data_IF_563385702814
#
_entry.id   IF_563385702814
#
_cell.length_a   1.000
_cell.length_b   1.000
_cell.length_c   1.000
_cell.angle_alpha   90.00
_cell.angle_beta   90.00
_cell.angle_gamma   90.00
#
_symmetry.space_group_name_H-M   'P 1'
#
loop_
_entity.id
_entity.type
_entity.pdbx_description
1 polymer ?
#
# COMPACT_ATOMS: atom_id res chain seq x y z
N UNK A 1 4.49 -1.53 16.24
CA UNK A 1 3.21 -1.18 15.25
C UNK A 1 2.18 -1.82 14.87
N UNK A 2 0.98 -1.62 14.24
CA UNK A 2 -0.15 -2.12 13.74
C UNK A 2 -0.48 -1.18 12.79
N UNK A 3 -1.37 -1.52 12.02
CA UNK A 3 -1.82 -1.01 10.88
C UNK A 3 -2.25 -0.12 11.32
N UNK A 4 -3.64 -0.14 12.42
CA UNK A 4 -4.55 1.09 13.29
C UNK A 4 -3.66 1.83 13.91
N UNK A 5 -2.40 1.47 14.41
CA UNK A 5 -1.86 2.84 14.71
C UNK A 5 -1.18 3.60 13.90
N UNK A 6 -0.67 2.63 12.87
CA UNK A 6 -0.27 3.88 11.54
C UNK A 6 -1.09 4.70 11.26
N UNK A 7 -2.62 4.16 10.65
CA UNK A 7 -3.14 4.73 9.85
C UNK A 7 -3.80 5.85 10.79
N UNK A 8 -3.78 5.71 12.39
CA UNK A 8 -4.56 6.98 12.98
C UNK A 8 -3.54 7.43 12.82
N UNK A 9 -1.91 7.62 12.61
CA UNK A 9 -0.84 8.50 12.73
C UNK A 9 -1.07 9.41 11.67
N UNK A 10 -1.01 8.87 11.02
CA UNK A 10 -1.67 9.25 9.30
C UNK A 10 -2.57 10.24 9.31
N UNK A 11 -3.33 9.92 9.77
CA UNK A 11 -5.43 10.43 10.12
C UNK A 11 -4.55 11.72 10.83
N UNK A 12 -3.99 11.99 11.94
CA UNK A 12 -3.68 12.98 12.94
C UNK A 12 -2.64 13.43 12.22
N UNK A 13 -1.48 13.52 11.29
CA UNK A 13 -1.02 14.05 10.40
C UNK A 13 -1.59 14.76 9.65
N UNK A 14 -2.44 14.58 8.84
CA UNK A 14 -3.23 15.15 7.84
C UNK A 14 -4.27 16.10 8.40
N UNK A 15 -5.01 15.74 9.36
CA UNK A 15 -5.66 16.41 9.92
C UNK A 15 -5.20 17.90 10.37
N UNK A 16 -4.21 17.59 10.97
CA UNK A 16 -2.82 18.82 11.18
C UNK A 16 -2.06 19.31 10.22
N UNK A 17 -1.96 19.41 9.03
CA UNK A 17 -1.23 19.68 8.23
C UNK A 17 -2.13 20.54 7.26
N UNK A 18 -3.49 19.47 6.64
CA UNK A 18 -4.40 19.86 5.45
C UNK A 18 -5.17 20.58 5.99
N UNK A 19 -5.88 20.13 7.13
CA UNK A 19 -7.24 21.27 7.67
C UNK A 19 -7.89 20.95 6.62
N UNK A 20 -8.52 22.17 6.18
CA UNK A 20 -9.64 22.18 5.45
C UNK A 20 -9.52 22.20 4.31
N UNK A 21 -8.22 22.23 3.87
CA UNK A 21 -7.71 22.00 2.40
C UNK A 21 -8.03 20.52 1.19
N UNK A 22 -8.12 20.66 -0.07
CA UNK A 22 -8.13 19.72 -0.75
C UNK A 22 -7.14 18.92 -0.75
N UNK A 23 -6.48 17.80 -1.41
CA UNK A 23 -5.17 17.14 -1.14
C UNK A 23 -5.33 15.76 -1.93
N UNK A 24 -4.57 15.40 -2.40
CA UNK A 24 -3.95 14.49 -3.22
C UNK A 24 -3.14 13.05 -1.78
N UNK A 25 -3.69 11.69 -2.16
CA UNK A 25 -3.25 10.77 -1.36
C UNK A 25 -1.92 10.35 -2.37
N UNK A 26 -0.77 9.90 -1.67
CA UNK A 26 0.34 9.11 -2.48
C UNK A 26 0.99 7.90 -1.30
N UNK A 27 0.30 6.94 -1.91
CA UNK A 27 1.30 5.62 -0.62
C UNK A 27 2.01 4.69 -1.72
N UNK A 28 2.76 4.19 -1.34
CA UNK A 28 3.92 3.06 -1.67
C UNK A 28 3.39 1.97 -0.99
N UNK A 29 3.61 0.99 -1.51
CA UNK A 29 3.74 -0.58 -0.70
C UNK A 29 2.47 -0.47 0.11
N UNK A 30 2.96 -0.70 1.35
CA UNK A 30 1.83 -0.59 2.80
C UNK A 30 1.60 0.83 2.59
N UNK A 31 2.33 1.72 2.25
CA UNK A 31 1.74 3.30 2.62
C UNK A 31 0.47 3.22 1.69
N UNK A 32 0.35 2.45 0.75
CA UNK A 32 -0.85 2.91 -0.20
C UNK A 32 -2.13 2.36 1.02
N UNK A 33 -2.01 0.74 1.75
CA UNK A 33 -2.84 0.62 2.39
C UNK A 33 -3.36 1.75 3.19
N UNK A 34 -2.07 2.26 4.16
CA UNK A 34 -2.59 3.26 4.87
C UNK A 34 -3.33 4.55 4.55
N UNK A 35 -2.94 4.76 3.40
CA UNK A 35 -3.77 5.63 2.52
C UNK A 35 -5.02 5.28 2.40
N UNK A 36 -5.05 4.53 2.03
CA UNK A 36 -6.90 3.76 1.37
C UNK A 36 -7.37 3.93 2.52
N UNK A 37 -7.04 3.66 3.77
CA UNK A 37 -7.88 3.71 5.15
C UNK A 37 -8.04 5.39 5.39
N UNK A 38 -7.49 6.37 5.12
CA UNK A 38 -7.90 7.52 5.19
C UNK A 38 -9.45 7.85 4.46
N UNK A 39 -9.71 7.18 3.46
CA UNK A 39 -10.63 7.66 2.55
C UNK A 39 -12.09 7.63 3.84
N UNK A 40 -12.05 6.57 4.31
CA UNK A 40 -13.19 6.80 5.83
C UNK A 40 -13.35 7.91 6.48
N UNK A 41 -12.24 8.92 6.91
CA UNK A 41 -11.92 10.36 7.12
C UNK A 41 -12.53 11.44 6.16
N UNK A 42 -11.46 11.35 5.40
CA UNK A 42 -11.39 12.91 4.11
C UNK A 42 -11.63 12.33 2.65
N UNK A 43 -12.97 11.51 2.66
CA UNK A 43 -13.24 11.40 1.15
C UNK A 43 -13.64 12.51 0.53
N UNK A 44 -14.27 13.96 0.95
CA UNK A 44 -14.56 15.12 0.90
C UNK A 44 -13.35 15.86 0.17
N UNK A 45 -12.25 16.13 0.73
CA UNK A 45 -11.04 16.07 0.69
C UNK A 45 -10.13 15.84 0.10
N UNK A 46 -9.84 14.47 0.02
CA UNK A 46 -9.18 13.83 -0.97
C UNK A 46 -9.53 13.81 -2.41
N UNK A 47 -8.99 14.39 -3.45
CA UNK A 47 -9.01 15.19 -4.59
C UNK A 47 -8.44 13.72 -5.88
N UNK A 48 -7.03 13.34 -5.45
CA UNK A 48 -6.80 12.01 -6.17
C UNK A 48 -6.24 11.13 -5.19
N UNK A 49 -5.80 10.05 -5.85
CA UNK A 49 -5.15 8.67 -5.01
C UNK A 49 -3.98 8.06 -6.28
N UNK A 50 -2.63 7.98 -6.01
CA UNK A 50 -1.59 7.35 -6.42
C UNK A 50 -0.92 6.34 -5.41
N UNK A 51 -1.36 5.25 -6.21
CA UNK A 51 -0.64 3.98 -5.18
C UNK A 51 0.54 3.74 -6.09
N UNK A 52 1.56 2.97 -5.36
CA UNK A 52 3.57 2.75 -6.28
C UNK A 52 3.40 1.14 -5.23
N UNK A 53 3.65 -0.02 -6.10
CA UNK A 53 3.35 -1.04 -5.82
C UNK A 53 2.72 -1.34 -4.92
N UNK A 54 1.47 -1.07 -4.89
CA UNK A 54 0.69 -0.89 -3.64
C UNK A 54 0.15 -2.73 -3.01
N UNK A 55 0.46 -2.39 -1.90
CA UNK A 55 0.30 -4.08 -0.89
C UNK A 55 -0.78 -4.09 -0.09
N UNK A 56 -2.02 -4.00 0.27
CA UNK A 56 -2.75 -3.72 0.86
C UNK A 56 -3.46 -5.05 1.44
N UNK A 57 -3.63 -5.24 2.68
CA UNK A 57 -3.69 -6.35 3.12
C UNK A 57 -2.81 -7.83 3.11
N UNK A 58 -1.30 -7.06 3.19
CA UNK A 58 -0.18 -7.99 2.48
C UNK A 58 -0.02 -9.09 3.25
N UNK A 59 0.03 -8.55 4.75
CA UNK A 59 -0.12 -9.25 6.04
C UNK A 59 -0.76 -10.72 5.92
N UNK A 60 -1.94 -10.59 5.35
CA UNK A 60 -2.77 -11.79 5.19
C UNK A 60 -2.91 -12.24 3.69
N UNK A 61 -2.40 -11.90 2.94
CA UNK A 61 -2.74 -12.19 1.80
C UNK A 61 -1.45 -12.67 1.03
N UNK A 62 -0.06 -12.17 1.66
CA UNK A 62 0.95 -12.38 0.75
C UNK A 62 2.06 -13.76 1.78
N UNK A 63 1.85 -12.74 3.31
CA UNK A 63 3.28 -13.18 4.21
C UNK A 63 1.80 -14.41 4.30
N UNK A 64 1.47 -13.99 5.51
CA UNK A 64 0.37 -15.44 6.31
C UNK A 64 0.57 -16.86 5.27
N UNK A 65 -0.02 -16.26 4.04
CA UNK A 65 -0.21 -17.34 3.19
C UNK A 65 1.28 -18.74 3.08
N UNK A 66 2.30 -17.65 2.94
CA UNK A 66 3.48 -18.23 2.43
C UNK A 66 3.95 -18.62 3.52
N UNK A 67 3.64 -18.83 4.98
CA UNK A 67 4.53 -19.46 6.14
C UNK A 67 4.23 -20.10 6.33
N UNK A 68 5.41 -21.21 6.63
CA UNK A 68 5.16 -22.58 6.91
C UNK A 68 4.27 -22.80 8.15
N UNK A 69 3.93 -24.15 8.66
CA UNK A 69 2.83 -24.32 9.50
C UNK A 69 3.81 -24.05 10.58
N UNK A 70 5.20 -24.24 10.66
CA UNK A 70 6.58 -24.29 12.16
C UNK A 70 6.29 -22.48 11.88
N UNK A 71 5.95 -21.51 11.08
CA UNK A 71 6.32 -20.17 11.55
C UNK A 71 4.89 -20.16 12.18
N UNK A 72 3.67 -20.25 11.51
CA UNK A 72 2.41 -20.24 11.63
C UNK A 72 2.03 -20.42 13.33
N UNK A 73 2.71 -21.40 13.76
CA UNK A 73 2.51 -22.16 14.78
C UNK A 73 3.00 -21.14 16.15
N UNK A 74 4.90 -20.85 15.82
CA UNK A 74 5.48 -19.86 16.71
C UNK A 74 4.61 -18.78 16.62
N UNK A 75 4.28 -17.56 15.65
CA UNK A 75 2.97 -16.65 15.87
C UNK A 75 1.81 -16.67 16.79
N UNK A 76 1.67 -17.77 16.38
CA UNK A 76 0.32 -18.32 17.39
C UNK A 76 0.40 -18.21 19.04
N UNK A 77 0.97 -19.27 19.05
CA UNK A 77 1.71 -20.21 20.50
C UNK A 77 2.30 -19.16 21.58
N UNK A 78 3.51 -18.29 20.74
CA UNK A 78 4.43 -17.58 21.16
C UNK A 78 4.16 -15.97 21.26
N UNK A 79 3.04 -15.75 20.58
CA UNK A 79 2.48 -14.08 19.72
C UNK A 79 3.96 -13.57 18.45
N UNK A 80 4.74 -14.14 18.79
CA UNK A 80 5.30 -13.78 17.31
C UNK A 80 6.54 -14.49 16.85
N UNK A 81 7.28 -14.00 15.79
CA UNK A 81 8.53 -15.53 14.82
C UNK A 81 9.37 -14.16 14.56
N UNK A 82 10.24 -14.56 14.24
CA UNK A 82 11.48 -13.57 13.70
C UNK A 82 11.78 -14.13 12.25
N UNK A 83 11.10 -13.02 10.89
CA UNK A 83 11.00 -13.96 9.62
C UNK A 83 12.66 -13.02 9.14
N UNK A 84 13.11 -14.23 8.55
CA UNK A 84 14.11 -13.45 7.98
C UNK A 84 14.23 -13.62 6.20
N UNK A 85 14.67 -12.64 5.77
CA UNK A 85 14.57 -12.43 4.51
C UNK A 85 15.41 -11.74 3.94
N UNK A 86 15.93 -12.14 2.53
CA UNK A 86 17.03 -11.84 1.58
C UNK A 86 17.36 -13.26 0.97
N UNK A 87 17.51 -12.94 -0.14
CA UNK A 87 18.01 -14.10 -0.95
C UNK A 87 19.83 -14.16 -0.39
N UNK A 88 20.60 -15.30 0.14
CA UNK A 88 22.02 -15.21 0.74
C UNK A 88 23.10 -14.76 -0.79
N UNK A 89 22.44 -15.78 -1.91
CA UNK A 89 23.58 -15.61 -3.02
C UNK A 89 23.36 -14.27 -3.80
N UNK A 90 22.51 -13.21 -3.49
CA UNK A 90 22.57 -11.89 -3.45
C UNK A 90 23.56 -10.90 -3.10
N UNK A 91 24.13 -11.02 -1.90
CA UNK A 91 24.98 -10.77 -1.12
C UNK A 91 23.85 -8.72 -0.40
N UNK A 92 22.60 -9.16 -0.69
CA UNK A 92 21.86 -8.30 0.19
C UNK A 92 21.85 -8.78 1.51
N UNK A 93 21.89 -7.74 2.23
CA UNK A 93 21.94 -8.06 3.78
C UNK A 93 20.82 -8.50 4.78
N UNK A 94 20.78 -9.81 5.00
CA UNK A 94 19.55 -10.75 5.96
C UNK A 94 19.24 -9.91 6.47
N UNK A 95 17.65 -9.44 6.30
CA UNK A 95 17.19 -8.69 7.55
C UNK A 95 16.01 -9.57 8.05
N UNK A 96 16.60 -9.55 9.60
CA UNK A 96 15.68 -9.79 10.36
C UNK A 96 14.33 -9.25 10.87
N UNK A 97 12.73 -9.38 11.04
CA UNK A 97 12.11 -8.62 11.47
C UNK A 97 10.58 -8.90 12.23
N UNK A 98 10.55 -9.25 12.87
CA UNK A 98 9.17 -9.62 14.03
C UNK A 98 8.24 -9.58 13.48
N UNK A 99 7.41 -10.79 12.99
CA UNK A 99 6.12 -10.74 12.76
C UNK A 99 5.09 -11.23 14.10
N UNK A 100 4.02 -10.62 14.26
CA UNK A 100 3.21 -10.78 15.41
C UNK A 100 2.22 -11.10 15.31
N UNK A 101 1.64 -12.04 16.28
CA UNK A 101 0.16 -12.34 16.55
C UNK A 101 -0.96 -11.20 16.06
N UNK A 102 -0.29 -9.91 16.86
CA UNK A 102 -0.90 -8.78 17.08
C UNK A 102 -1.23 -7.76 15.64
N UNK A 103 0.11 -8.00 14.69
CA UNK A 103 -0.08 -7.68 13.61
C UNK A 103 -0.48 -8.21 12.63
N UNK A 104 -0.65 -9.34 12.18
CA UNK A 104 -1.22 -10.10 11.95
C UNK A 104 -3.16 -10.10 11.92
N UNK A 105 -3.34 -9.84 13.11
CA UNK A 105 -4.60 -10.06 13.50
C UNK A 105 -5.43 -8.23 13.61
N UNK A 106 -4.33 -7.61 14.00
CA UNK A 106 -5.01 -5.99 13.48
C UNK A 106 -4.67 -5.79 12.02
N UNK A 107 -3.87 -6.41 11.06
CA UNK A 107 -4.10 -6.28 9.66
C UNK A 107 -5.62 -6.68 8.69
N UNK A 108 -5.56 -8.35 9.71
CA UNK A 108 -7.11 -8.82 9.36
C UNK A 108 -8.25 -7.95 9.66
N UNK A 109 -8.42 -6.90 10.69
CA UNK A 109 -9.47 -6.47 10.69
C UNK A 109 -9.37 -4.79 10.30
N UNK A 110 -8.36 -4.33 8.99
CA UNK A 110 -7.97 -3.30 8.41
C UNK A 110 -8.46 -3.51 7.19
N UNK A 111 -9.31 -4.42 6.52
CA UNK A 111 -9.42 -4.98 5.46
C UNK A 111 -9.65 -3.84 4.81
N UNK A 112 -9.54 -3.19 3.51
CA UNK A 112 -9.75 -2.49 2.47
C UNK A 112 -10.25 -3.18 1.15
N UNK A 113 -9.65 -4.12 0.97
CA UNK A 113 -10.05 -4.46 -0.84
C UNK A 113 -11.34 -4.98 -0.62
N UNK A 114 -12.45 -5.19 0.26
CA UNK A 114 -13.42 -5.48 0.33
C UNK A 114 -14.14 -4.55 0.17
N UNK A 115 -13.98 -3.85 0.53
CA UNK A 115 -14.99 -2.25 0.54
C UNK A 115 -15.07 -1.65 -1.16
N UNK A 116 -16.18 -0.83 -0.97
CA UNK A 116 -16.00 0.18 -1.87
C UNK A 116 -16.05 1.42 -1.84
N UNK A 117 -15.11 1.96 -1.92
CA UNK A 117 -15.44 3.51 -2.22
C UNK A 117 -15.30 4.58 -3.57
N UNK A 118 -16.33 5.47 -3.03
CA UNK A 118 -17.74 6.03 -4.59
C UNK A 118 -17.00 7.35 -4.14
N UNK A 119 -16.18 8.01 -4.50
CA UNK A 119 -15.56 9.10 -5.18
C UNK A 119 -15.07 9.40 -6.57
N UNK A 120 -15.79 10.42 -7.07
CA UNK A 120 -15.52 11.45 -8.07
C UNK A 120 -13.80 11.93 -7.94
N UNK A 121 -12.84 10.72 -8.31
CA UNK A 121 -11.30 11.45 -8.52
C UNK A 121 -10.84 10.83 -9.18
N UNK A 122 -9.31 11.11 -9.99
CA UNK A 122 -8.78 10.38 -10.60
C UNK A 122 -7.61 9.48 -9.52
N UNK A 123 -7.63 7.68 -10.13
CA UNK A 123 -6.90 7.34 -9.52
C UNK A 123 -5.90 6.66 -10.28
N UNK A 124 -4.71 6.76 -10.09
CA UNK A 124 -3.48 6.15 -10.91
C UNK A 124 -3.10 5.13 -9.66
N UNK A 125 -2.55 3.65 -10.24
CA UNK A 125 -1.55 2.65 -9.47
C UNK A 125 -0.53 2.57 -10.28
N UNK A 126 0.67 2.60 -9.99
CA UNK A 126 2.12 3.05 -10.69
C UNK A 126 2.74 1.69 -10.47
N UNK A 127 3.05 0.51 -11.16
CA UNK A 127 3.39 -0.89 -10.75
C UNK A 127 4.80 -1.50 -11.47
N UNK A 128 5.71 -2.13 -11.16
CA UNK A 128 6.93 -2.55 -11.95
C UNK A 128 6.42 -4.04 -11.81
N UNK A 129 6.64 -4.01 -13.55
CA UNK A 129 6.42 -5.01 -14.14
C UNK A 129 7.23 -6.64 -13.64
N UNK A 130 8.40 -6.58 -13.18
CA UNK A 130 9.56 -6.80 -12.45
C UNK A 130 9.15 -6.92 -10.75
N UNK A 131 8.08 -6.66 -9.95
CA UNK A 131 7.77 -6.53 -8.69
C UNK A 131 7.80 -8.15 -8.20
N UNK A 132 9.11 -8.65 -7.67
CA UNK A 132 8.85 -9.87 -7.02
C UNK A 132 7.86 -10.09 -5.82
N UNK A 133 7.90 -8.75 -5.21
CA UNK A 133 7.32 -8.60 -3.41
C UNK A 133 5.66 -9.02 -3.59
N UNK A 134 5.40 -7.86 -4.19
CA UNK A 134 3.95 -7.58 -4.29
C UNK A 134 3.38 -7.91 -6.10
N UNK A 135 2.67 -8.66 -6.63
CA UNK A 135 1.89 -9.25 -7.88
C UNK A 135 1.51 -8.03 -8.31
N UNK A 136 1.08 -7.84 -9.84
CA UNK A 136 0.69 -6.60 -10.82
C UNK A 136 -0.91 -6.29 -10.25
N UNK A 137 -1.52 -7.53 -10.20
CA UNK A 137 -2.57 -7.89 -9.27
C UNK A 137 -3.32 -6.74 -8.04
N UNK A 138 -2.25 -6.79 -6.93
CA UNK A 138 -2.70 -5.92 -6.47
C UNK A 138 -3.18 -4.68 -6.66
N UNK A 139 -2.44 -3.87 -7.42
CA UNK A 139 -3.35 -2.58 -7.99
C UNK A 139 -4.16 -2.50 -8.75
N UNK A 140 -4.68 -3.66 -9.66
CA UNK A 140 -6.04 -3.83 -10.27
C UNK A 140 -7.03 -4.44 -9.18
N UNK A 141 -6.65 -4.94 -7.81
CA UNK A 141 -7.51 -5.26 -6.70
C UNK A 141 -7.73 -3.85 -5.79
N UNK A 142 -6.67 -2.89 -6.05
CA UNK A 142 -6.92 -1.67 -5.43
C UNK A 142 -8.13 -0.79 -6.69
N UNK A 143 -7.70 -0.57 -7.81
CA UNK A 143 -8.47 0.01 -8.81
C UNK A 143 -10.22 -0.72 -8.58
N UNK A 144 -10.38 -1.77 -8.31
CA UNK A 144 -12.18 -2.39 -8.25
C UNK A 144 -11.99 -2.13 -7.29
N UNK A 145 -11.94 -1.41 -6.08
CA UNK A 145 -12.33 -0.66 -4.95
C UNK A 145 -13.01 0.60 -4.94
N UNK A 146 -12.70 1.05 -6.19
CA UNK A 146 -12.73 2.47 -6.55
C UNK A 146 -13.80 2.59 -7.64
N UNK A 147 -15.52 3.28 -6.75
CA UNK A 147 -16.50 3.17 -7.70
C UNK A 147 -16.62 5.16 -8.25
N UNK A 148 -17.41 5.22 -9.06
CA UNK A 148 -17.50 6.27 -9.90
C UNK A 148 -16.02 7.45 -10.07
N UNK A 149 -14.88 6.51 -10.04
CA UNK A 149 -13.44 7.46 -10.17
C UNK A 149 -13.02 6.90 -11.58
N UNK A 150 -12.20 7.98 -12.36
CA UNK A 150 -11.18 7.61 -13.18
C UNK A 150 -9.89 6.87 -12.99
N UNK A 151 -9.96 5.92 -13.56
CA UNK A 151 -8.88 4.79 -13.36
C UNK A 151 -7.81 4.39 -14.36
N UNK A 152 -6.72 4.20 -13.68
CA UNK A 152 -5.19 4.52 -14.63
C UNK A 152 -4.55 3.36 -13.91
N UNK A 153 -4.14 2.33 -14.73
CA UNK A 153 -2.67 1.26 -14.07
C UNK A 153 -1.86 1.78 -15.29
N UNK A 154 -0.91 2.08 -14.81
CA UNK A 154 0.95 2.27 -15.19
C UNK A 154 1.39 0.82 -14.98
N UNK A 155 2.21 0.08 -15.50
CA UNK A 155 2.98 -0.93 -15.52
C UNK A 155 4.06 -0.49 -16.23
N UNK A 156 5.24 -0.80 -14.97
CA UNK A 156 6.97 -0.37 -15.57
C UNK A 156 7.50 -2.06 -16.15
N UNK A 157 7.17 -1.95 -17.23
CA UNK A 157 7.88 -3.25 -17.44
C UNK A 157 8.93 -3.68 -17.02
N UNK A 158 10.06 -3.22 -16.46
CA UNK A 158 11.55 -3.25 -16.27
C UNK A 158 11.44 -3.01 -15.14
N UNK A 159 10.63 -2.26 -14.20
CA UNK A 159 10.33 -2.01 -12.86
C UNK A 159 10.32 -2.59 -11.78
N UNK A 160 11.10 -2.88 -10.43
CA UNK A 160 10.99 -3.33 -9.37
C UNK A 160 9.97 -2.87 -8.76
N UNK A 161 10.08 -3.54 -7.49
CA UNK A 161 9.09 -3.31 -6.11
C UNK A 161 9.32 -1.76 -5.63
N UNK A 162 10.52 -1.39 -5.89
CA UNK A 162 10.47 0.15 -5.18
C UNK A 162 10.54 1.25 -5.93
N UNK A 163 10.79 0.95 -7.47
CA UNK A 163 9.92 1.93 -8.77
C UNK A 163 11.12 2.99 -8.33
N UNK A 164 12.15 3.03 -7.94
CA UNK A 164 13.41 4.14 -7.33
C UNK A 164 14.18 4.83 -8.05
N UNK A 165 14.12 4.59 -8.73
CA UNK A 165 15.01 4.46 -10.32
C UNK A 165 14.27 5.89 -11.08
N UNK A 166 15.55 6.87 -11.38
CA UNK A 166 14.94 8.19 -11.93
C UNK A 166 14.31 8.74 -12.80
N UNK A 167 14.35 7.48 -14.17
CA UNK A 167 13.14 7.38 -14.79
C UNK A 167 12.06 6.91 -14.09
N UNK A 168 11.83 6.05 -13.89
CA UNK A 168 10.71 5.51 -12.87
C UNK A 168 9.94 6.87 -12.07
N UNK A 169 10.63 7.49 -11.45
CA UNK A 169 9.87 8.48 -10.65
C UNK A 169 9.95 9.85 -10.86
N UNK A 170 10.70 9.97 -12.28
CA UNK A 170 9.95 10.88 -13.46
C UNK A 170 8.68 10.56 -14.27
N UNK A 171 8.51 9.40 -14.35
CA UNK A 171 7.09 9.21 -14.38
C UNK A 171 6.07 9.01 -13.59
N UNK A 172 6.19 8.59 -12.31
CA UNK A 172 5.74 8.70 -10.89
C UNK A 172 5.10 10.55 -11.16
N UNK A 173 5.94 11.40 -11.33
CA UNK A 173 5.66 12.89 -11.10
C UNK A 173 4.95 13.15 -11.65
N UNK A 174 5.10 12.76 -13.18
CA UNK A 174 4.23 12.96 -14.24
C UNK A 174 2.70 12.36 -14.36
N UNK A 175 2.64 11.05 -13.24
CA UNK A 175 1.18 10.37 -13.33
C UNK A 175 0.82 11.87 -12.17
N UNK A 176 1.88 12.24 -11.40
CA UNK A 176 1.11 13.16 -10.30
C UNK A 176 0.83 14.45 -10.91
N UNK A 177 1.82 15.09 -11.65
CA UNK A 177 1.21 16.73 -12.29
C UNK A 177 -0.12 16.55 -13.00
N UNK A 178 -0.32 15.24 -13.52
CA UNK A 178 -1.62 15.37 -14.46
C UNK A 178 -2.80 15.29 -13.43
N UNK A 179 -2.80 14.44 -12.48
CA UNK A 179 -3.80 14.53 -11.31
C UNK A 179 -4.01 16.16 -10.79
N UNK A 180 -3.01 16.85 -10.53
CA UNK A 180 -3.06 17.74 -10.04
C UNK A 180 -3.76 18.97 -11.19
N UNK A 181 -3.02 19.04 -12.44
CA UNK A 181 -3.78 20.07 -13.08
C UNK A 181 -5.19 19.58 -13.70
N UNK A 182 -5.73 18.39 -13.19
CA UNK A 182 -7.19 18.12 -13.50
C UNK A 182 -7.57 17.73 -12.24
N UNK A 183 -7.24 18.64 -11.28
CA UNK A 183 -7.91 18.69 -9.46
C UNK A 183 -8.79 20.01 -10.01
N UNK A 184 -9.82 19.90 -10.09
CA UNK A 184 -11.14 20.77 -10.33
C UNK A 184 -12.32 20.61 -9.04
#
# INVERSE_FOLDING_TARGET
GNITKWSNDAKNSIKKIVKKNNFILIGSSMGAWIALNQFKYFKKQIKGFVGIGSAPEFLDRLMWKKFTKKIKKEIIEKGISIIKHGDPRLKRKQYEYPITDQLIKDGRKNKVLSKKISAKIQVTMVHGGKDEVVPVSFSRKVLSVFNNSKKKLVILKSGDHSLSQHKQLKLIIKELNFIIKNMI
#
